data_IF_443405131082
#
_entry.id   IF_443405131082
#
_cell.length_a   1.000
_cell.length_b   1.000
_cell.length_c   1.000
_cell.angle_alpha   90.00
_cell.angle_beta   90.00
_cell.angle_gamma   90.00
#
_symmetry.space_group_name_H-M   'P 1'
#
loop_
_entity.id
_entity.type
_entity.pdbx_description
1 polymer ?
#
# COMPACT_ATOMS: atom_id res chain seq x y z
N UNK A 1 2.38 13.03 -7.24
CA UNK A 1 1.41 13.48 -7.91
C UNK A 1 0.47 13.90 -6.99
N UNK A 2 -1.35 14.88 -6.93
CA UNK A 2 -2.04 14.61 -6.80
C UNK A 2 -2.89 13.85 -6.99
N UNK A 3 -4.10 13.15 -5.86
CA UNK A 3 -4.81 11.90 -6.20
C UNK A 3 -5.77 12.60 -6.27
N UNK A 4 -7.08 12.16 -8.05
CA UNK A 4 -8.08 12.37 -8.27
C UNK A 4 -9.06 11.95 -7.25
N UNK A 5 -10.31 12.81 -6.66
CA UNK A 5 -11.13 12.32 -5.35
C UNK A 5 -11.33 10.95 -5.42
N UNK A 6 -11.92 10.00 -6.03
CA UNK A 6 -11.98 8.99 -5.97
C UNK A 6 -10.96 7.48 -5.71
N UNK A 7 -9.88 8.23 -6.31
CA UNK A 7 -8.31 6.90 -5.97
C UNK A 7 -7.86 8.12 -3.69
N UNK A 8 -8.12 9.04 -3.98
CA UNK A 8 -7.99 9.41 -2.38
C UNK A 8 -9.18 8.63 -1.56
N UNK A 9 -10.24 8.95 -1.77
CA UNK A 9 -11.41 7.37 -1.37
C UNK A 9 -10.89 6.50 -1.31
N UNK A 10 -10.51 5.43 -2.02
CA UNK A 10 -10.28 3.90 -2.03
C UNK A 10 -8.77 4.02 -1.56
N UNK A 11 -7.96 4.92 -1.15
CA UNK A 11 -6.81 4.70 -0.64
C UNK A 11 -6.96 4.67 1.28
N UNK A 12 -7.79 5.55 1.17
CA UNK A 12 -8.12 6.12 2.77
C UNK A 12 -9.13 5.13 3.12
N UNK A 13 -10.26 4.48 2.55
CA UNK A 13 -10.48 3.47 2.84
C UNK A 13 -10.01 2.19 3.26
N UNK A 14 -8.55 1.55 2.40
CA UNK A 14 -7.63 0.17 2.52
C UNK A 14 -7.35 0.95 3.76
N UNK A 15 -6.42 2.14 3.75
CA UNK A 15 -5.66 2.32 5.22
C UNK A 15 -7.11 2.29 6.70
N UNK A 16 -7.84 3.04 6.82
CA UNK A 16 -8.80 3.25 7.67
C UNK A 16 -8.96 1.47 8.39
N UNK A 17 -9.50 0.38 7.12
CA UNK A 17 -10.08 -0.87 7.72
C UNK A 17 -9.00 -1.48 8.08
N UNK A 18 -7.80 -1.15 7.61
CA UNK A 18 -6.02 -1.75 8.47
C UNK A 18 -6.12 -1.57 9.69
N UNK A 19 -6.26 -0.05 9.95
CA UNK A 19 -6.49 0.49 11.36
C UNK A 19 -7.48 0.46 12.27
N UNK A 20 -8.47 0.02 12.04
CA UNK A 20 -9.57 -0.83 12.38
C UNK A 20 -9.17 -1.75 13.03
N UNK A 21 -8.76 -3.34 12.00
CA UNK A 21 -8.45 -4.46 12.09
C UNK A 21 -7.23 -4.34 13.08
N UNK A 22 -6.21 -3.72 13.10
CA UNK A 22 -5.21 -3.79 13.43
C UNK A 22 -5.52 -3.58 14.77
N UNK A 23 -6.75 -2.56 15.60
CA UNK A 23 -6.57 -2.28 16.63
C UNK A 23 -7.46 -3.56 17.23
N UNK A 24 -8.02 -3.80 17.16
CA UNK A 24 -8.85 -5.59 17.34
C UNK A 24 -8.29 -6.37 16.24
N UNK A 25 -8.01 -7.51 16.70
CA UNK A 25 -7.48 -8.30 15.39
C UNK A 25 -8.19 -9.82 15.95
N UNK A 26 -9.12 -10.29 14.47
CA UNK A 26 -9.26 -11.66 15.03
C UNK A 26 -8.36 -12.20 15.35
N UNK A 27 -8.50 -13.57 16.29
CA UNK A 27 -7.13 -14.18 16.91
C UNK A 27 -7.86 -15.71 16.35
N UNK A 28 -6.67 -16.51 15.69
CA UNK A 28 -6.40 -17.88 15.31
C UNK A 28 -6.19 -18.90 16.77
N UNK A 29 -5.24 -18.12 17.88
CA UNK A 29 -4.72 -17.96 18.91
C UNK A 29 -4.76 -17.23 20.01
N UNK A 30 -4.26 -17.50 21.16
CA UNK A 30 -3.80 -16.44 22.52
C UNK A 30 -2.87 -15.61 21.66
N UNK A 31 -2.30 -15.77 20.85
CA UNK A 31 -1.02 -15.43 20.45
C UNK A 31 -0.93 -14.82 18.70
N UNK A 32 -1.77 -15.24 18.17
CA UNK A 32 -1.87 -15.67 17.03
C UNK A 32 -2.77 -14.98 15.97
N UNK A 33 -2.96 -13.64 15.54
CA UNK A 33 -3.71 -12.90 14.50
C UNK A 33 -4.03 -13.82 13.62
N UNK A 34 -5.26 -13.33 12.86
CA UNK A 34 -6.00 -13.96 11.59
C UNK A 34 -5.17 -12.85 10.62
N UNK A 35 -4.46 -13.33 9.32
CA UNK A 35 -4.20 -12.25 8.71
C UNK A 35 -5.12 -11.55 8.10
N UNK A 36 -4.99 -9.92 7.84
CA UNK A 36 -6.01 -9.68 7.53
C UNK A 36 -5.63 -9.24 5.65
N UNK A 37 -6.77 -9.35 5.18
CA UNK A 37 -6.83 -9.24 3.70
C UNK A 37 -7.97 -8.74 3.43
N UNK A 38 -7.53 -7.80 2.23
CA UNK A 38 -8.30 -6.84 1.46
C UNK A 38 -7.73 -6.42 0.24
N UNK A 39 -8.84 -6.22 -0.29
CA UNK A 39 -8.82 -6.23 -2.14
C UNK A 39 -9.31 -4.87 -2.94
N UNK A 40 -8.60 -4.13 -3.74
CA UNK A 40 -8.80 -2.91 -4.57
C UNK A 40 -9.18 -3.55 -5.86
N UNK A 41 -10.85 -3.48 -6.14
CA UNK A 41 -11.02 -3.36 -7.41
C UNK A 41 -11.02 -2.61 -7.81
N UNK A 42 -10.25 -2.32 -9.51
CA UNK A 42 -10.36 -1.07 -10.66
C UNK A 42 -10.38 -1.42 -11.89
N UNK A 43 -10.65 -0.58 -12.38
CA UNK A 43 -10.40 -0.94 -13.86
C UNK A 43 -8.66 -0.51 -14.69
N UNK A 44 -8.75 -1.09 -15.50
CA UNK A 44 -7.34 -0.54 -15.66
C UNK A 44 -7.13 0.95 -16.62
N UNK A 45 -6.14 1.39 -16.14
CA UNK A 45 -5.82 2.80 -16.49
C UNK A 45 -6.12 3.40 -15.46
N UNK A 46 -7.06 3.23 -14.30
CA UNK A 46 -7.41 3.93 -13.44
C UNK A 46 -6.20 4.60 -12.14
N UNK A 47 -5.30 4.11 -11.99
CA UNK A 47 -4.02 4.37 -10.92
C UNK A 47 -4.23 3.98 -9.70
N UNK A 48 -3.82 2.20 -10.33
CA UNK A 48 -3.91 1.37 -9.03
C UNK A 48 -2.67 1.50 -8.27
N UNK A 49 -1.55 1.66 -9.20
CA UNK A 49 -0.45 2.02 -7.98
C UNK A 49 -0.57 3.19 -7.10
N UNK A 50 -1.36 4.27 -8.01
CA UNK A 50 -0.91 5.74 -7.11
C UNK A 50 -1.78 5.27 -6.15
N UNK A 51 -3.13 5.02 -6.07
CA UNK A 51 -3.86 4.23 -4.74
C UNK A 51 -3.20 3.45 -3.82
N UNK A 52 -2.53 2.65 -4.16
CA UNK A 52 -1.93 1.69 -3.02
C UNK A 52 -0.74 2.22 -2.63
N UNK A 53 -0.03 3.13 -3.24
CA UNK A 53 1.33 3.68 -2.48
C UNK A 53 0.46 4.75 -1.82
N UNK A 54 -0.48 5.54 -2.09
CA UNK A 54 -1.17 6.47 -0.88
C UNK A 54 -1.40 5.73 0.15
N UNK A 55 -2.04 4.60 0.48
CA UNK A 55 -3.04 3.99 1.03
C UNK A 55 -1.72 2.92 2.11
N UNK A 56 -0.75 2.85 1.73
CA UNK A 56 0.29 2.09 2.31
C UNK A 56 1.08 3.63 3.14
N UNK A 57 1.01 4.81 2.46
CA UNK A 57 1.89 5.70 3.53
C UNK A 57 1.20 6.31 4.37
N UNK A 58 -0.91 6.31 4.23
CA UNK A 58 -1.44 6.40 5.36
C UNK A 58 -1.22 5.42 6.59
N UNK A 59 -1.17 4.06 6.18
CA UNK A 59 -1.15 2.86 6.88
C UNK A 59 -0.17 3.88 8.03
N UNK A 60 1.31 3.72 6.97
CA UNK A 60 2.77 4.12 7.99
C UNK A 60 2.05 4.95 8.81
N UNK A 61 1.44 5.72 8.49
CA UNK A 61 1.75 7.74 9.67
C UNK A 61 0.40 6.90 10.80
N UNK A 62 -0.64 6.09 10.35
CA UNK A 62 -1.01 5.19 11.77
C UNK A 62 -0.10 4.70 12.61
N UNK A 63 0.73 4.01 12.40
CA UNK A 63 1.80 2.58 12.75
C UNK A 63 2.74 3.41 13.79
N UNK A 64 3.01 2.97 15.18
CA UNK A 64 3.97 3.48 15.53
C UNK A 64 5.62 2.59 15.31
N UNK A 65 5.78 1.79 14.49
CA UNK A 65 6.61 1.34 13.76
C UNK A 65 6.28 1.29 12.49
N UNK A 66 6.93 1.81 11.34
CA UNK A 66 7.57 1.77 10.03
C UNK A 66 7.23 0.08 9.61
N UNK A 67 6.36 0.07 8.68
CA UNK A 67 5.97 -1.32 8.25
C UNK A 67 7.03 -1.70 6.91
N UNK A 68 7.31 -2.76 6.89
CA UNK A 68 7.87 -3.66 5.88
C UNK A 68 6.63 -3.78 4.83
N UNK A 69 6.94 -3.40 3.49
CA UNK A 69 5.70 -3.37 1.78
C UNK A 69 6.63 -3.85 0.92
N UNK A 70 6.20 -5.61 1.40
CA UNK A 70 6.47 -6.38 -0.04
C UNK A 70 5.48 -6.09 -1.45
N UNK A 71 5.80 -5.69 -2.44
CA UNK A 71 5.37 -5.14 -3.45
C UNK A 71 5.96 -5.97 -4.51
N UNK A 72 4.80 -6.93 -5.08
CA UNK A 72 5.13 -7.77 -5.76
C UNK A 72 3.83 -8.07 -7.28
N UNK A 73 4.19 -8.30 -8.31
CA UNK A 73 3.80 -7.94 -9.53
C UNK A 73 4.23 -9.55 -10.31
N UNK A 74 3.46 -9.83 -11.11
CA UNK A 74 3.67 -11.03 -11.86
C UNK A 74 4.41 -10.83 -13.03
N UNK A 75 4.64 -9.82 -13.68
CA UNK A 75 5.48 -9.54 -15.51
C UNK A 75 6.71 -8.76 -14.52
N UNK A 76 7.68 -9.29 -14.92
CA UNK A 76 9.43 -8.77 -15.04
C UNK A 76 9.23 -7.16 -15.29
N UNK A 77 8.66 -7.08 -16.46
CA UNK A 77 8.89 -5.31 -16.55
C UNK A 77 7.27 -4.71 -15.79
N UNK A 78 6.52 -5.16 -15.58
CA UNK A 78 5.69 -4.35 -14.51
C UNK A 78 6.27 -4.66 -12.90
N UNK A 79 7.41 -5.20 -12.69
CA UNK A 79 8.09 -4.77 -11.38
C UNK A 79 9.33 -3.68 -11.79
N UNK A 80 9.70 -3.86 -12.85
CA UNK A 80 10.93 -2.82 -13.33
C UNK A 80 10.06 -1.50 -13.39
N UNK A 81 8.88 -1.36 -14.24
CA UNK A 81 8.35 0.00 -14.15
C UNK A 81 7.48 0.50 -13.32
N UNK A 82 7.03 -0.58 -12.49
CA UNK A 82 6.96 0.30 -10.62
C UNK A 82 7.51 0.39 -9.70
N UNK A 83 8.39 -0.24 -9.61
CA UNK A 83 10.21 0.45 -8.85
C UNK A 83 10.76 1.31 -9.53
N UNK A 84 10.55 1.92 -11.37
CA UNK A 84 11.09 2.80 -11.27
C UNK A 84 10.14 4.27 -10.69
N UNK A 85 8.66 3.97 -10.92
CA UNK A 85 8.12 5.06 -10.54
C UNK A 85 7.91 4.86 -9.14
N UNK A 86 7.81 4.37 -8.22
CA UNK A 86 7.88 4.39 -6.39
C UNK A 86 8.85 4.93 -5.91
N UNK A 87 10.45 4.62 -6.78
CA UNK A 87 11.52 4.63 -6.12
C UNK A 87 12.26 6.36 -6.33
N UNK A 88 12.15 6.77 -7.74
CA UNK A 88 12.46 7.85 -8.28
C UNK A 88 11.57 8.63 -8.96
N UNK A 89 10.30 8.20 -9.85
CA UNK A 89 9.72 8.62 -10.66
C UNK A 89 8.26 9.20 -9.80
N UNK A 90 7.26 9.30 -11.14
CA UNK A 90 5.93 9.83 -10.76
C UNK A 90 5.38 9.65 -8.88
N UNK A 91 5.30 8.82 -8.46
CA UNK A 91 5.23 8.06 -7.54
C UNK A 91 5.91 8.51 -6.59
N UNK A 92 7.39 8.74 -6.10
CA UNK A 92 8.34 8.42 -5.07
C UNK A 92 7.73 8.98 -3.99
N UNK A 93 7.51 10.68 -4.66
CA UNK A 93 6.94 11.58 -2.97
C UNK A 93 6.06 10.63 -2.44
N UNK A 94 4.76 10.08 -2.98
CA UNK A 94 3.89 9.27 -2.06
C UNK A 94 4.70 8.49 -0.97
N UNK A 95 5.71 8.11 -1.30
CA UNK A 95 6.30 6.97 -0.51
C UNK A 95 7.48 7.69 0.03
N UNK A 96 7.74 9.03 0.31
CA UNK A 96 8.62 9.29 1.25
C UNK A 96 9.41 9.23 2.56
N UNK A 97 8.76 8.28 3.42
CA UNK A 97 8.71 7.82 4.42
C UNK A 97 8.90 6.42 4.19
N UNK A 98 9.47 5.93 3.38
CA UNK A 98 10.23 4.35 2.58
C UNK A 98 11.00 4.46 2.07
N UNK A 99 12.23 3.69 2.25
CA UNK A 99 13.15 3.41 1.61
C UNK A 99 12.49 2.34 0.41
N UNK A 100 12.51 2.50 -0.93
CA UNK A 100 12.29 1.60 -1.90
C UNK A 100 13.75 0.95 -2.29
N UNK A 101 13.80 -0.86 -2.50
CA UNK A 101 14.69 -1.31 -3.34
C UNK A 101 14.05 -2.00 -4.05
N UNK A 102 15.08 -2.89 -4.85
CA UNK A 102 14.68 -4.13 -5.71
C UNK A 102 14.63 -4.74 -4.72
N UNK A 103 14.23 -6.03 -5.05
CA UNK A 103 14.08 -7.55 -4.17
C UNK A 103 15.05 -8.55 -4.98
N UNK A 104 16.20 -8.29 -4.13
CA UNK A 104 17.24 -9.22 -5.02
C UNK A 104 17.88 -8.71 -6.44
#
# INVERSE_FOLDING_TARGET
MELLGFQERAASQIADRFATYSSDPLLVSRTTNVPFLQTLVSITGSGKTLMLADAISQIRDGMPIAPIVLWISKGRVVVSQTFENLSSGKYADNLSGFTVMPLL
#
